data_IF_498819426558
#
_entry.id   IF_498819426558
#
_cell.length_a   1.000
_cell.length_b   1.000
_cell.length_c   1.000
_cell.angle_alpha   90.00
_cell.angle_beta   90.00
_cell.angle_gamma   90.00
#
_symmetry.space_group_name_H-M   'P 1'
#
loop_
_entity.id
_entity.type
_entity.pdbx_description
1 polymer ?
#
# COMPACT_ATOMS: atom_id res chain seq x y z
N UNK A 1 2.25 7.09 -8.39
CA UNK A 1 2.54 6.11 -9.04
C UNK A 1 2.13 5.69 -10.25
N UNK A 2 2.34 5.17 -11.73
CA UNK A 2 1.62 4.85 -12.79
C UNK A 2 2.24 3.38 -13.07
N UNK A 3 1.03 1.86 -12.85
CA UNK A 3 1.62 1.01 -13.66
C UNK A 3 1.98 0.59 -14.61
N UNK A 4 1.31 1.47 -15.51
CA UNK A 4 1.58 1.38 -16.80
C UNK A 4 1.18 3.07 -17.69
N UNK A 5 1.48 3.23 -19.07
CA UNK A 5 1.22 4.07 -19.68
C UNK A 5 -0.06 4.95 -19.31
N UNK A 6 -1.19 4.66 -18.60
CA UNK A 6 -2.63 5.31 -18.79
C UNK A 6 -3.13 4.98 -17.66
N UNK A 7 -2.70 3.69 -16.51
CA UNK A 7 -3.05 3.83 -14.95
C UNK A 7 -2.26 4.23 -14.12
N UNK A 8 -2.56 5.41 -13.47
CA UNK A 8 -1.95 5.92 -12.35
C UNK A 8 -2.61 6.21 -11.02
N UNK A 9 -2.29 6.30 -9.93
CA UNK A 9 -2.23 6.55 -8.55
C UNK A 9 -1.83 7.58 -7.89
N UNK A 10 -2.11 8.50 -7.72
CA UNK A 10 -1.59 9.59 -6.48
C UNK A 10 -1.92 9.40 -4.63
N UNK A 11 -1.69 10.14 -3.87
CA UNK A 11 -1.75 9.92 -2.74
C UNK A 11 -1.86 10.69 -1.63
N UNK A 12 -2.01 11.27 -0.65
CA UNK A 12 -1.39 12.67 -0.16
C UNK A 12 -2.70 12.93 1.24
N UNK A 13 -2.08 13.97 1.57
CA UNK A 13 -2.93 14.48 3.23
C UNK A 13 -4.34 14.45 3.03
N UNK A 14 -4.91 14.12 4.28
CA UNK A 14 -6.34 13.72 4.20
C UNK A 14 -6.77 12.31 3.70
N UNK A 15 -6.25 11.50 4.00
CA UNK A 15 -6.63 10.41 3.13
C UNK A 15 -6.51 10.52 1.56
N UNK A 16 -6.15 11.32 0.91
CA UNK A 16 -6.64 11.90 -0.49
C UNK A 16 -5.99 10.70 -1.21
N UNK A 17 -6.79 9.79 -2.26
CA UNK A 17 -6.40 8.89 -2.83
C UNK A 17 -6.90 9.28 -4.76
N UNK A 18 -6.34 9.50 -5.68
CA UNK A 18 -6.83 9.90 -6.69
C UNK A 18 -6.08 8.60 -8.30
N UNK A 19 -6.97 8.15 -8.81
CA UNK A 19 -6.80 7.34 -9.76
C UNK A 19 -6.65 7.93 -11.08
N UNK A 20 -6.29 7.84 -12.30
CA UNK A 20 -6.36 8.11 -13.84
C UNK A 20 -6.36 6.79 -14.51
N UNK A 21 -6.98 6.48 -15.31
CA UNK A 21 -7.07 5.64 -16.80
C UNK A 21 -6.56 6.32 -17.86
N UNK A 22 -6.61 7.49 -17.86
CA UNK A 22 -6.39 8.17 -19.80
C UNK A 22 -4.91 9.14 -19.45
N UNK A 23 -3.86 8.80 -18.88
CA UNK A 23 -2.65 9.67 -18.73
C UNK A 23 -2.70 10.53 -18.09
N UNK A 24 -3.31 10.83 -16.95
CA UNK A 24 -3.14 11.77 -16.07
C UNK A 24 -4.20 12.65 -16.36
N UNK A 25 -5.09 13.13 -17.70
CA UNK A 25 -5.96 13.46 -18.01
C UNK A 25 -6.87 14.03 -17.07
N UNK A 26 -7.92 13.12 -16.80
CA UNK A 26 -8.49 12.94 -15.50
C UNK A 26 -8.47 12.20 -14.16
N UNK A 27 -8.92 13.01 -13.22
CA UNK A 27 -8.55 12.17 -12.14
C UNK A 27 -9.67 12.06 -11.50
N UNK A 28 -9.83 10.55 -10.61
CA UNK A 28 -11.40 10.27 -10.13
C UNK A 28 -11.10 9.79 -8.92
N UNK A 29 -11.55 10.69 -7.87
CA UNK A 29 -10.97 10.44 -6.24
C UNK A 29 -12.01 8.74 -6.06
N UNK A 30 -10.85 8.49 -4.93
CA UNK A 30 -11.12 7.24 -4.08
C UNK A 30 -11.13 7.23 -2.41
N UNK A 31 -12.36 6.72 -2.34
CA UNK A 31 -12.62 7.00 -0.95
C UNK A 31 -11.45 5.69 0.03
N UNK A 32 -10.59 6.33 0.85
CA UNK A 32 -9.45 5.25 1.76
C UNK A 32 -9.78 4.53 2.91
N UNK A 33 -10.91 5.05 3.69
CA UNK A 33 -11.60 4.63 4.60
C UNK A 33 -10.11 5.85 5.95
N UNK A 34 -9.62 6.78 5.47
CA UNK A 34 -8.60 7.09 6.23
C UNK A 34 -8.32 8.76 6.25
N UNK A 35 -8.21 9.42 7.17
CA UNK A 35 -7.82 10.70 7.46
C UNK A 35 -6.65 11.20 7.51
N UNK A 36 -5.47 10.05 7.42
CA UNK A 36 -3.99 10.44 7.88
C UNK A 36 -3.66 10.59 6.08
N UNK A 37 -2.44 11.57 6.34
CA UNK A 37 -1.24 11.69 4.99
C UNK A 37 -1.06 10.60 4.83
N UNK A 38 -1.35 10.14 3.55
CA UNK A 38 -0.77 8.57 2.76
C UNK A 38 0.31 9.31 2.01
N UNK A 39 1.43 8.62 2.36
CA UNK A 39 2.63 8.71 2.06
C UNK A 39 3.02 7.87 0.95
N UNK A 40 2.99 7.17 0.45
CA UNK A 40 3.76 6.43 -0.64
C UNK A 40 2.60 4.92 -1.15
N UNK A 41 2.71 5.05 -2.17
CA UNK A 41 1.31 3.95 -3.89
C UNK A 41 2.35 3.15 -4.06
N UNK A 42 2.24 2.05 -4.27
CA UNK A 42 2.66 0.91 -5.25
C UNK A 42 1.75 -0.05 -5.88
N UNK A 43 2.14 -0.22 -7.13
CA UNK A 43 0.98 -1.02 -8.09
C UNK A 43 1.65 -2.22 -8.56
N UNK A 44 1.43 -3.43 -8.55
CA UNK A 44 1.72 -4.36 -9.08
C UNK A 44 1.25 -4.72 -10.71
N UNK A 45 0.12 -4.27 -10.91
CA UNK A 45 -1.03 -3.84 -12.38
C UNK A 45 -1.80 -3.07 -11.66
N UNK A 46 -2.60 -2.93 -13.25
CA UNK A 46 -3.77 -1.78 -12.99
C UNK A 46 -5.22 -1.92 -11.45
N UNK A 47 -4.82 -3.52 -10.98
CA UNK A 47 -5.70 -3.88 -10.31
C UNK A 47 -5.59 -3.97 -8.80
N UNK A 48 -4.46 -4.14 -8.55
CA UNK A 48 -3.90 -4.51 -7.02
C UNK A 48 -2.31 -3.64 -6.93
N UNK A 49 -2.79 -3.48 -5.91
CA UNK A 49 -1.78 -2.26 -5.30
C UNK A 49 -1.98 -1.54 -4.12
N UNK A 50 -0.96 -1.30 -3.25
CA UNK A 50 -1.02 -0.96 -1.70
C UNK A 50 -0.56 0.33 -1.54
N UNK A 51 -1.05 0.95 -0.38
CA UNK A 51 -0.67 2.69 0.14
C UNK A 51 -0.13 2.44 1.50
N UNK A 52 0.28 3.17 1.64
CA UNK A 52 1.05 3.36 3.38
C UNK A 52 1.16 4.71 4.21
N UNK A 53 0.87 5.12 5.30
CA UNK A 53 0.94 6.55 5.42
C UNK A 53 1.29 6.34 7.14
N UNK A 54 0.99 7.79 7.83
CA UNK A 54 0.99 8.15 8.78
C UNK A 54 0.25 7.79 9.97
N UNK A 55 -0.90 6.91 10.26
CA UNK A 55 -1.49 6.43 11.37
C UNK A 55 -0.55 4.97 11.32
N UNK A 56 0.20 4.72 11.02
CA UNK A 56 0.82 3.23 10.45
C UNK A 56 -0.03 2.58 9.53
N UNK A 57 -1.07 3.01 8.34
CA UNK A 57 -1.57 2.82 7.46
C UNK A 57 -0.78 2.05 6.58
N UNK A 58 -1.66 1.09 6.01
CA UNK A 58 -1.44 -0.39 5.03
C UNK A 58 -2.69 -0.41 4.75
N UNK A 59 -2.84 0.14 3.29
CA UNK A 59 -3.87 -0.17 2.60
C UNK A 59 -4.19 -0.99 1.43
N UNK A 60 -4.60 -2.07 1.12
CA UNK A 60 -4.71 -2.56 -0.09
C UNK A 60 -5.91 -2.67 -0.98
N UNK A 61 -5.60 -3.32 -2.16
CA UNK A 61 -6.58 -3.16 -3.03
C UNK A 61 -6.50 -4.30 -4.21
N UNK A 62 -7.38 -4.64 -4.36
CA UNK A 62 -7.44 -5.93 -5.52
C UNK A 62 -8.62 -5.36 -7.04
N UNK A 63 -8.63 -4.62 -7.08
CA UNK A 63 -10.12 -3.86 -7.74
C UNK A 63 -9.62 -2.55 -8.24
N UNK A 64 -8.24 -2.09 -8.46
CA UNK A 64 -7.70 -0.56 -8.41
C UNK A 64 -8.11 0.26 -7.88
N UNK A 65 -8.46 0.12 -6.74
CA UNK A 65 -8.70 1.22 -6.00
C UNK A 65 -10.35 1.52 -5.82
N UNK A 66 -11.50 0.78 -6.19
CA UNK A 66 -12.21 1.04 -6.42
C UNK A 66 -12.74 0.50 -4.73
N UNK A 67 -12.59 -0.19 -3.75
CA UNK A 67 -12.07 -0.38 -2.70
C UNK A 67 -11.31 -0.62 -1.94
N UNK A 68 -10.55 0.12 -0.98
CA UNK A 68 -9.35 -0.31 0.12
C UNK A 68 -9.84 -0.82 1.30
N UNK A 69 -9.08 -1.99 1.66
CA UNK A 69 -9.48 -2.63 3.23
C UNK A 69 -7.69 -2.02 3.97
N UNK A 70 -8.38 -1.57 5.25
CA UNK A 70 -6.89 -1.25 6.37
C UNK A 70 -6.66 -2.52 6.65
N UNK A 71 -5.18 -2.59 6.72
CA UNK A 71 -4.38 -3.46 7.56
C UNK A 71 -4.12 -2.67 8.62
N UNK A 72 -4.92 -3.47 10.19
CA UNK A 72 -4.23 -2.79 11.32
C UNK A 72 -3.09 -3.47 12.29
N UNK A 73 -2.43 -2.89 12.85
CA UNK A 73 -1.16 -4.20 14.04
C UNK A 73 -0.35 -3.98 12.99
N UNK A 74 0.09 -3.71 11.42
CA UNK A 74 1.33 -3.91 11.40
C UNK A 74 2.88 -3.11 11.59
N UNK A 75 2.24 -1.82 12.03
CA UNK A 75 3.41 -0.87 12.81
C UNK A 75 2.70 -0.51 13.71
N UNK A 76 3.42 0.60 14.86
CA UNK A 76 3.00 1.51 15.14
C UNK A 76 3.64 2.82 15.69
N UNK A 77 3.71 2.84 13.81
CA UNK A 77 4.44 4.00 13.72
C UNK A 77 4.59 4.15 12.23
N UNK A 78 4.43 5.64 11.86
CA UNK A 78 4.23 5.94 10.42
C UNK A 78 5.13 5.34 9.32
N UNK A 79 4.59 5.01 8.27
CA UNK A 79 5.16 4.47 7.10
C UNK A 79 5.34 5.45 5.91
N UNK A 80 6.65 5.46 5.63
CA UNK A 80 7.12 6.40 4.93
C UNK A 80 7.17 5.87 3.06
N UNK A 81 7.46 4.50 3.06
CA UNK A 81 7.61 3.65 1.57
C UNK A 81 7.32 2.33 1.67
N UNK A 82 6.66 2.22 0.75
CA UNK A 82 5.84 0.56 0.17
C UNK A 82 6.78 0.36 -1.49
N UNK A 83 7.26 -1.17 -1.61
CA UNK A 83 8.10 -1.15 -2.51
C UNK A 83 7.98 -2.80 -2.84
N UNK A 84 7.57 -3.40 -4.18
CA UNK A 84 7.75 -5.17 -4.33
C UNK A 84 8.48 -5.21 -5.43
N UNK A 85 9.37 -6.15 -5.53
CA UNK A 85 10.03 -6.55 -6.18
C UNK A 85 9.20 -7.73 -7.61
N UNK A 86 8.60 -8.64 -6.75
CA UNK A 86 7.39 -9.42 -7.21
C UNK A 86 6.55 -9.13 -6.33
N UNK A 87 5.58 -8.87 -7.23
CA UNK A 87 4.05 -8.88 -6.60
C UNK A 87 3.46 -9.92 -5.70
N UNK A 88 4.59 -10.40 -4.66
CA UNK A 88 4.31 -11.34 -3.29
C UNK A 88 5.34 -10.61 -2.76
N UNK A 89 6.58 -10.32 -2.86
CA UNK A 89 7.71 -9.52 -1.99
C UNK A 89 7.61 -8.28 -2.44
N UNK A 90 7.56 -7.77 -1.23
CA UNK A 90 7.78 -6.52 -1.32
C UNK A 90 8.46 -5.94 0.34
N UNK A 91 8.32 -4.87 0.74
CA UNK A 91 8.43 -3.71 1.96
C UNK A 91 8.02 -2.76 2.18
N UNK A 92 7.95 -2.36 3.46
CA UNK A 92 7.23 -1.67 4.14
C UNK A 92 8.29 -0.47 5.03
N UNK A 93 8.52 0.87 4.39
CA UNK A 93 9.96 1.15 5.47
C UNK A 93 9.23 2.50 6.16
N UNK A 94 9.23 2.96 7.18
CA UNK A 94 9.17 4.08 8.38
C UNK A 94 10.06 4.23 9.02
N UNK A 95 9.82 5.40 10.07
CA UNK A 95 10.22 5.78 11.11
C UNK A 95 10.93 5.17 12.24
N UNK A 96 12.38 5.72 12.76
CA UNK A 96 12.73 4.93 13.48
C UNK A 96 13.72 3.33 13.81
N UNK A 97 13.95 3.17 12.05
CA UNK A 97 14.78 2.05 11.59
C UNK A 97 13.72 0.88 11.15
N UNK A 98 12.54 1.24 10.83
CA UNK A 98 11.64 0.47 10.50
C UNK A 98 11.45 -0.39 9.03
N UNK A 99 11.60 -1.31 9.09
CA UNK A 99 11.96 -2.24 7.57
C UNK A 99 11.33 -4.05 8.10
N UNK A 100 9.99 -3.74 7.30
CA UNK A 100 8.96 -4.33 7.00
C UNK A 100 9.29 -5.23 5.65
N UNK A 101 8.81 -6.80 5.59
CA UNK A 101 9.37 -7.44 4.56
C UNK A 101 8.09 -8.32 4.66
N UNK A 102 7.79 -8.83 3.61
CA UNK A 102 5.93 -9.86 3.34
C UNK A 102 6.56 -10.80 2.24
N UNK A 103 6.43 -11.68 2.01
CA UNK A 103 6.59 -13.02 1.32
C UNK A 103 5.81 -13.26 0.45
N UNK A 104 4.34 -12.34 0.88
CA UNK A 104 2.98 -12.95 -0.11
C UNK A 104 1.67 -12.03 -0.23
N UNK A 105 2.45 -10.77 -0.06
CA UNK A 105 1.62 -9.59 -0.45
C UNK A 105 0.51 -8.85 0.21
N UNK A 106 0.59 -9.93 1.90
CA UNK A 106 -0.81 -9.59 2.20
C UNK A 106 -0.25 -9.05 4.03
N UNK A 107 0.96 -9.62 4.00
CA UNK A 107 1.11 -9.90 5.68
C UNK A 107 2.57 -9.15 5.52
N UNK A 108 2.65 -8.08 6.54
CA UNK A 108 3.79 -7.06 7.15
C UNK A 108 4.07 -7.35 8.81
N UNK A 109 4.57 -7.72 9.28
CA UNK A 109 4.57 -8.49 10.80
C UNK A 109 6.02 -8.28 11.61
N UNK A 110 6.66 -7.25 12.82
CA UNK A 110 7.39 -7.81 13.44
C UNK A 110 8.80 -8.00 13.17
N UNK A 111 9.61 -7.17 13.80
CA UNK A 111 10.83 -7.23 13.89
C UNK A 111 11.67 -7.86 14.32
N UNK A 112 12.58 -9.11 13.40
CA UNK A 112 14.32 -8.95 13.82
C UNK A 112 14.21 -10.46 13.35
N UNK A 113 14.08 -10.68 11.61
CA UNK A 113 14.72 -11.56 11.18
C UNK A 113 13.91 -12.52 10.66
N UNK A 114 12.36 -12.73 10.62
CA UNK A 114 11.42 -13.41 10.79
C UNK A 114 11.19 -13.59 9.43
N UNK A 115 10.69 -14.42 8.66
CA UNK A 115 9.80 -14.81 7.53
C UNK A 115 8.80 -15.06 8.33
N UNK A 116 7.55 -14.39 8.15
CA UNK A 116 6.00 -14.88 8.38
C UNK A 116 5.93 -15.95 8.01
N UNK A 117 6.02 -17.10 8.17
CA UNK A 117 5.00 -18.52 8.09
C UNK A 117 3.49 -17.60 8.53
N UNK A 118 2.56 -17.62 7.31
CA UNK A 118 0.77 -17.92 7.17
C UNK A 118 0.59 -19.57 7.42
N UNK A 119 0.30 -19.92 8.08
CA UNK A 119 -0.29 -21.25 7.87
C UNK A 119 -1.86 -21.19 7.26
N UNK A 120 -1.70 -22.11 6.15
CA UNK A 120 -3.58 -22.53 5.62
C UNK A 120 -4.32 -22.28 6.59
N UNK A 121 -5.86 -21.88 5.90
CA UNK A 121 -6.59 -22.17 6.60
C UNK A 121 -7.28 -22.45 5.15
N UNK A 122 -7.86 -24.11 5.63
CA UNK A 122 -8.06 -24.97 4.34
C UNK A 122 -9.44 -23.61 3.78
#
# INVERSE_FOLDING_TARGET
YFANEKYGWVVGDEGTIATTDDSGRHWTIQDSGSVAMLRDVFFKNSQEGWIVGEDADVLYTKNGGKQWNRYTGVSEFPLNGVWFVDGEKGWAVGTYDRIFHTKTGVNLGRNRAIALKVNAIE
#
